data_IF_446961013202
#
_entry.id   IF_446961013202
#
_cell.length_a   1.000
_cell.length_b   1.000
_cell.length_c   1.000
_cell.angle_alpha   90.00
_cell.angle_beta   90.00
_cell.angle_gamma   90.00
#
_symmetry.space_group_name_H-M   'P 1'
#
loop_
_entity.id
_entity.type
_entity.pdbx_description
1 polymer ?
#
# COMPACT_ATOMS: atom_id res chain seq x y z
N UNK A 1 2.88 -2.25 15.07
CA UNK A 1 3.67 -2.53 15.64
C UNK A 1 3.40 -3.99 15.88
N UNK A 2 2.80 -5.08 16.19
CA UNK A 2 2.62 -6.11 16.51
C UNK A 2 2.91 -6.95 15.86
N UNK A 3 3.10 -7.28 14.30
CA UNK A 3 3.31 -7.54 13.14
C UNK A 3 5.19 -8.04 13.81
N UNK A 4 5.54 -6.74 13.81
CA UNK A 4 7.38 -6.67 14.21
C UNK A 4 7.64 -7.83 15.02
N UNK A 5 6.84 -7.27 16.12
CA UNK A 5 7.18 -7.85 17.58
C UNK A 5 6.79 -9.79 17.54
N UNK A 6 5.35 -10.24 16.59
CA UNK A 6 5.42 -11.57 16.67
C UNK A 6 7.09 -12.40 15.59
N UNK A 7 7.25 -11.18 15.05
CA UNK A 7 8.65 -11.92 13.85
C UNK A 7 9.66 -11.32 14.80
N UNK A 8 9.66 -11.18 15.94
CA UNK A 8 11.12 -11.03 16.40
C UNK A 8 12.24 -9.72 15.91
N UNK A 9 11.29 -8.52 15.72
CA UNK A 9 12.20 -7.29 14.80
C UNK A 9 11.89 -6.07 15.51
N UNK A 10 12.81 -5.30 16.18
CA UNK A 10 12.82 -4.14 16.99
C UNK A 10 12.53 -3.38 15.84
N UNK A 11 11.63 -2.25 16.31
CA UNK A 11 10.79 -1.36 15.09
C UNK A 11 11.57 -0.82 14.37
N UNK A 12 12.91 -0.28 15.19
CA UNK A 12 13.98 0.62 13.98
C UNK A 12 15.15 -0.12 13.54
N UNK A 13 14.77 -1.83 13.28
CA UNK A 13 15.86 -2.29 12.80
C UNK A 13 15.73 -2.52 11.14
N UNK A 14 16.70 -2.80 10.65
CA UNK A 14 16.89 -2.76 9.09
C UNK A 14 16.05 -3.95 8.33
N UNK A 15 16.16 -5.08 8.86
CA UNK A 15 14.99 -5.93 8.83
C UNK A 15 13.43 -5.72 9.08
N UNK A 16 13.03 -5.01 9.39
CA UNK A 16 11.54 -4.18 10.16
C UNK A 16 11.71 -2.88 8.96
N UNK A 17 12.55 -2.54 8.51
CA UNK A 17 12.23 -1.41 7.23
C UNK A 17 12.20 -2.15 6.41
N UNK A 18 12.69 -3.45 5.84
CA UNK A 18 12.95 -3.80 4.75
C UNK A 18 11.71 -4.55 4.35
N UNK A 19 11.04 -5.11 6.07
CA UNK A 19 9.62 -5.59 5.84
C UNK A 19 8.38 -4.78 6.02
N UNK A 20 8.94 -3.60 6.07
CA UNK A 20 7.76 -2.28 5.96
C UNK A 20 7.38 -2.19 4.55
N UNK A 21 8.85 -1.70 3.67
CA UNK A 21 8.68 -1.65 2.27
C UNK A 21 8.04 -2.77 1.57
N UNK A 22 8.32 -3.94 1.65
CA UNK A 22 7.56 -5.11 1.19
C UNK A 22 6.24 -5.11 1.54
N UNK A 23 5.46 -4.86 2.40
CA UNK A 23 3.93 -4.84 3.48
C UNK A 23 3.64 -3.58 2.38
N UNK A 24 4.28 -1.90 2.30
CA UNK A 24 3.67 -1.54 1.39
C UNK A 24 3.61 -1.38 -0.13
N UNK A 25 4.54 -2.20 -0.40
CA UNK A 25 4.36 -2.35 -1.94
C UNK A 25 3.68 -3.83 -2.27
N UNK A 26 3.10 -4.54 -1.52
CA UNK A 26 2.19 -5.46 -1.64
C UNK A 26 0.97 -5.17 -1.83
N UNK A 27 0.85 -4.12 -0.23
CA UNK A 27 -0.57 -3.43 -0.36
C UNK A 27 -1.11 -2.17 -1.84
N UNK A 28 -0.21 -1.83 -2.13
CA UNK A 28 -0.31 -0.76 -3.28
C UNK A 28 -0.59 -1.71 -4.67
N UNK A 29 0.45 -2.73 -4.81
CA UNK A 29 0.26 -3.69 -6.24
C UNK A 29 -0.91 -4.03 -6.33
N UNK A 30 -1.58 -4.70 -5.08
CA UNK A 30 -2.94 -5.72 -4.81
C UNK A 30 -3.87 -4.62 -5.22
N UNK A 31 -3.90 -2.98 -4.42
CA UNK A 31 -4.49 -1.80 -4.63
C UNK A 31 -4.81 -1.73 -5.99
N UNK A 32 -3.96 -1.83 -7.12
CA UNK A 32 -3.68 -1.20 -8.46
C UNK A 32 -3.72 -2.14 -8.93
N UNK A 33 -3.78 -3.44 -8.85
CA UNK A 33 -4.42 -4.54 -9.39
C UNK A 33 -6.09 -4.50 -9.46
N UNK A 34 -6.84 -4.59 -8.49
CA UNK A 34 -8.16 -5.02 -8.23
C UNK A 34 -8.68 -3.67 -8.78
N UNK A 35 -8.05 -2.45 -8.78
CA UNK A 35 -8.90 -1.27 -9.70
C UNK A 35 -8.66 -1.06 -10.76
N UNK A 36 -7.57 -1.78 -11.22
CA UNK A 36 -7.62 -2.02 -12.53
C UNK A 36 -8.20 -3.13 -13.40
N UNK A 37 -8.64 -4.49 -12.87
CA UNK A 37 -9.33 -5.61 -12.97
C UNK A 37 -10.82 -4.78 -12.95
N UNK A 38 -11.14 -3.79 -12.09
CA UNK A 38 -12.94 -2.93 -12.14
C UNK A 38 -12.59 -2.22 -12.95
N UNK A 39 -11.52 -1.64 -13.62
CA UNK A 39 -11.82 -0.48 -14.95
C UNK A 39 -12.12 -1.65 -15.94
N UNK A 40 -11.47 -2.83 -16.35
CA UNK A 40 -11.98 -3.56 -17.21
C UNK A 40 -13.44 -4.08 -17.55
N UNK A 41 -14.57 -4.28 -16.11
CA UNK A 41 -15.36 -4.18 -16.53
C UNK A 41 -16.11 -3.65 -16.41
N UNK A 42 -16.11 -2.74 -15.44
CA UNK A 42 -16.82 -1.33 -15.20
C UNK A 42 -16.74 -0.03 -15.59
N UNK A 43 -15.46 0.46 -16.67
CA UNK A 43 -15.17 1.47 -17.04
C UNK A 43 -14.04 2.00 -16.24
N UNK A 44 -12.93 2.84 -16.70
CA UNK A 44 -12.30 3.83 -15.26
C UNK A 44 -12.97 4.82 -15.20
N UNK A 45 -12.40 5.44 -14.20
CA UNK A 45 -13.01 6.67 -13.53
C UNK A 45 -13.25 7.78 -14.58
N UNK A 46 -13.70 8.72 -14.52
CA UNK A 46 -14.33 10.15 -15.52
C UNK A 46 -12.81 11.00 -16.13
N UNK A 47 -12.27 10.99 -14.68
CA UNK A 47 -11.12 11.47 -15.15
C UNK A 47 -9.86 11.17 -14.91
N UNK A 48 -9.61 9.58 -15.33
CA UNK A 48 -8.59 8.87 -16.07
C UNK A 48 -7.90 9.33 -16.84
N UNK A 49 -8.32 9.72 -18.28
CA UNK A 49 -7.60 10.27 -18.98
C UNK A 49 -6.66 11.42 -18.47
N UNK A 50 -5.32 11.67 -18.66
CA UNK A 50 -4.59 12.87 -18.23
C UNK A 50 -3.90 12.75 -17.09
N UNK A 51 -4.37 11.64 -16.39
CA UNK A 51 -3.85 11.76 -14.81
C UNK A 51 -2.34 10.81 -15.19
N UNK A 52 -1.72 10.96 -13.92
CA UNK A 52 -0.07 10.31 -14.04
C UNK A 52 -0.19 8.97 -14.33
N UNK A 53 -1.45 8.18 -13.94
CA UNK A 53 -1.59 6.78 -13.77
C UNK A 53 -1.61 6.19 -15.42
N UNK A 54 -2.01 7.20 -16.31
CA UNK A 54 -2.94 7.18 -17.63
C UNK A 54 -1.68 7.18 -18.22
N UNK A 55 -0.61 8.18 -17.60
CA UNK A 55 1.01 8.69 -18.18
C UNK A 55 1.68 7.45 -18.01
N UNK A 56 1.57 6.26 -17.47
CA UNK A 56 2.74 4.58 -16.56
C UNK A 56 3.33 5.39 -15.23
N UNK A 57 2.63 6.43 -15.27
CA UNK A 57 3.94 6.75 -14.09
C UNK A 57 2.41 6.52 -12.55
N UNK A 58 2.93 5.42 -10.89
CA UNK A 58 2.85 5.22 -10.20
C UNK A 58 3.53 6.39 -8.98
N UNK A 59 2.63 5.71 -8.00
CA UNK A 59 2.95 6.77 -6.98
C UNK A 59 4.61 6.90 -6.73
N UNK A 60 5.46 5.48 -6.79
CA UNK A 60 6.57 5.26 -6.49
C UNK A 60 7.50 6.04 -7.56
N UNK A 61 6.97 6.23 -8.94
CA UNK A 61 7.61 7.12 -10.23
C UNK A 61 7.65 8.12 -9.60
N UNK A 62 6.76 8.85 -9.10
CA UNK A 62 6.60 10.37 -9.03
C UNK A 62 7.38 10.85 -7.64
N UNK A 63 7.87 9.98 -6.94
CA UNK A 63 8.81 9.92 -5.50
C UNK A 63 10.22 9.68 -5.89
N UNK A 64 10.58 9.44 -6.93
CA UNK A 64 12.10 9.03 -8.17
C UNK A 64 12.28 7.55 -7.58
N UNK A 65 11.78 6.88 -6.76
CA UNK A 65 12.30 5.59 -5.82
C UNK A 65 11.65 4.52 -7.14
N UNK A 66 12.19 3.37 -6.98
CA UNK A 66 11.88 1.80 -7.74
C UNK A 66 11.31 0.81 -6.51
N UNK A 67 10.27 0.17 -6.82
CA UNK A 67 10.21 -0.72 -5.98
C UNK A 67 11.33 -1.77 -5.65
N UNK A 68 11.57 -2.34 -4.61
CA UNK A 68 12.91 -3.29 -4.26
C UNK A 68 12.65 -4.44 -3.81
N UNK A 69 11.38 -5.02 -3.06
CA UNK A 69 10.81 -6.23 -2.97
C UNK A 69 11.06 -7.48 -4.03
N UNK A 70 11.07 -7.20 -5.54
CA UNK A 70 11.15 -8.00 -6.42
C UNK A 70 10.22 -8.76 -6.22
N UNK A 71 9.21 -8.77 -5.41
CA UNK A 71 7.88 -9.58 -5.37
C UNK A 71 7.10 -9.47 -6.62
N UNK A 72 6.40 -8.25 -6.86
CA UNK A 72 5.71 -7.79 -7.89
C UNK A 72 5.75 -7.73 -9.37
N UNK A 73 5.30 -8.30 -10.22
CA UNK A 73 5.44 -7.24 -11.61
C UNK A 73 4.68 -6.27 -12.04
N UNK A 74 5.83 -4.83 -11.82
CA UNK A 74 5.02 -4.08 -11.82
C UNK A 74 5.14 -3.23 -13.18
N UNK A 75 5.80 -4.18 -14.26
CA UNK A 75 5.86 -3.71 -15.44
C UNK A 75 4.57 -4.31 -15.98
N UNK A 76 4.20 -5.81 -16.27
CA UNK A 76 3.09 -5.85 -16.56
C UNK A 76 1.79 -5.23 -15.99
N UNK A 77 1.56 -5.34 -14.52
CA UNK A 77 0.68 -4.30 -14.13
C UNK A 77 0.09 -2.88 -14.95
N UNK A 78 1.65 -2.47 -15.00
CA UNK A 78 1.67 -1.03 -15.56
C UNK A 78 0.87 -1.25 -17.30
N UNK A 79 1.29 -2.26 -17.76
CA UNK A 79 0.39 -2.68 -19.18
C UNK A 79 -1.03 -2.75 -19.45
N UNK A 80 -1.22 -3.37 -17.97
CA UNK A 80 -2.74 -3.74 -17.65
C UNK A 80 -3.33 -2.54 -17.92
N UNK A 81 -3.07 -1.52 -16.63
CA UNK A 81 -3.24 -0.25 -16.41
C UNK A 81 -3.33 1.04 -17.77
N UNK A 82 -2.30 0.85 -18.24
CA UNK A 82 -2.66 1.24 -19.72
C UNK A 82 -3.38 0.70 -20.88
N UNK A 83 -3.88 -0.39 -20.87
CA UNK A 83 -4.95 -0.85 -21.58
C UNK A 83 -6.22 -0.86 -21.06
N UNK A 84 -6.55 -0.68 -19.64
CA UNK A 84 -7.91 -0.76 -19.43
C UNK A 84 -8.44 0.53 -18.42
N UNK A 85 -7.11 0.87 -18.10
CA UNK A 85 -7.54 2.11 -16.77
C UNK A 85 -7.10 1.45 -15.78
N UNK A 86 -7.68 2.85 -14.93
CA UNK A 86 -7.91 2.34 -13.26
C UNK A 86 -9.59 2.64 -12.69
N UNK A 87 -10.26 2.25 -11.92
CA UNK A 87 -11.73 2.41 -11.58
C UNK A 87 -11.35 3.51 -10.49
N UNK A 88 -10.82 3.37 -9.42
CA UNK A 88 -10.35 4.65 -8.69
C UNK A 88 -9.31 5.83 -9.09
N UNK A 89 -9.49 6.67 -8.39
CA UNK A 89 -7.70 7.45 -8.55
C UNK A 89 -7.19 7.53 -7.84
N UNK A 90 -6.97 7.36 -6.49
CA UNK A 90 -6.09 6.77 -5.54
C UNK A 90 -7.15 5.81 -4.73
N UNK A 91 -5.61 5.31 -3.32
CA UNK A 91 -6.33 3.88 -3.56
C UNK A 91 -5.60 3.42 -2.02
N UNK A 92 -4.73 3.79 -1.40
CA UNK A 92 -4.11 3.71 0.14
C UNK A 92 -3.74 4.64 0.50
N UNK A 93 -4.68 4.88 1.71
CA UNK A 93 -4.40 6.06 3.02
C UNK A 93 -4.30 5.34 4.27
N UNK A 94 -3.03 5.62 4.67
CA UNK A 94 -2.80 4.78 6.48
C UNK A 94 -3.68 6.20 6.94
N UNK A 95 -4.76 5.24 7.94
CA UNK A 95 -5.43 6.67 8.60
C UNK A 95 -4.79 6.07 10.45
N UNK A 96 -5.50 6.95 11.34
CA UNK A 96 -5.68 6.81 12.97
C UNK A 96 -6.67 5.28 13.27
N UNK A 97 -6.40 4.40 13.58
CA UNK A 97 -7.11 3.53 13.54
C UNK A 97 -7.68 2.86 15.19
N UNK A 98 -7.97 4.09 16.01
CA UNK A 98 -8.04 3.85 17.30
C UNK A 98 -9.32 3.06 17.89
N UNK A 99 -9.76 3.02 17.17
CA UNK A 99 -11.58 2.70 17.44
C UNK A 99 -11.17 1.00 16.74
N UNK A 100 -11.28 1.05 15.62
CA UNK A 100 -11.06 -0.58 14.81
C UNK A 100 -9.65 -1.16 15.31
N UNK A 101 -8.96 -0.40 15.53
CA UNK A 101 -7.31 -1.32 16.43
C UNK A 101 -7.41 -1.80 17.24
N UNK A 102 -8.24 -1.24 18.46
CA UNK A 102 -9.04 -1.50 19.83
C UNK A 102 -10.24 -2.82 19.72
N UNK A 103 -10.66 -2.68 18.69
CA UNK A 103 -11.93 -3.73 18.17
C UNK A 103 -10.94 -5.35 18.11
N UNK A 104 -10.06 -4.99 17.26
CA UNK A 104 -9.25 -6.28 16.90
C UNK A 104 -8.36 -6.90 17.93
N UNK A 105 -7.94 -5.46 19.10
CA UNK A 105 -6.78 -5.89 20.10
C UNK A 105 -5.19 -5.57 19.28
N UNK A 106 -5.18 -4.75 18.13
CA UNK A 106 -3.99 -4.36 17.58
C UNK A 106 -3.66 -3.06 18.17
N UNK A 107 -1.75 -3.02 17.77
CA UNK A 107 -1.24 -1.83 17.90
C UNK A 107 -2.11 -0.35 17.13
N UNK A 108 -2.26 1.17 17.66
CA UNK A 108 -2.60 1.83 16.51
C UNK A 108 -1.79 1.83 15.21
N UNK A 109 -2.38 1.74 13.66
CA UNK A 109 -1.97 2.18 12.37
C UNK A 109 -0.35 1.20 12.32
N UNK A 110 0.06 2.54 11.56
CA UNK A 110 1.94 2.49 11.74
C UNK A 110 2.69 2.84 12.81
N UNK A 111 2.37 3.18 13.71
CA UNK A 111 3.00 3.58 14.59
C UNK A 111 3.29 2.39 16.02
N UNK A 112 4.42 2.73 16.39
CA UNK A 112 5.38 2.23 17.31
C UNK A 112 4.24 1.96 18.84
N UNK A 113 4.24 1.02 20.03
CA UNK A 113 3.93 1.00 21.14
C UNK A 113 4.49 2.13 21.34
N UNK A 114 3.96 3.10 22.52
CA UNK A 114 3.91 4.09 22.90
C UNK A 114 4.31 3.62 24.25
N UNK A 115 3.83 2.77 24.74
CA UNK A 115 3.88 2.71 26.09
C UNK A 115 3.79 0.66 26.21
N UNK A 116 4.92 -0.05 26.95
CA UNK A 116 4.56 -1.48 27.30
C UNK A 116 3.28 -1.93 28.52
N UNK A 117 2.97 -0.21 29.33
CA UNK A 117 2.15 -1.27 30.28
C UNK A 117 1.17 0.59 30.07
N UNK A 118 0.02 0.47 29.82
CA UNK A 118 -1.14 1.08 29.42
C UNK A 118 -2.32 1.15 30.15
N UNK A 119 -3.15 1.79 30.83
CA UNK A 119 -4.61 1.66 31.02
C UNK A 119 -5.79 2.21 30.27
N UNK A 120 -6.21 0.98 30.09
CA UNK A 120 -7.76 1.25 29.29
C UNK A 120 -8.86 1.53 29.46
#
# INVERSE_FOLDING_TARGET
ADAFMLMRLPFESEAARTLNTDIFETIYFAACEASCELAEHDGSYETFPGSPASKGQLQFDLWGCQPTSGRWDWAGLKEKIAAHGMRNSLLVAPMPTASTAQILGNNESFEPYTQNLYVR
#
